data_IF_514737351675
#
_entry.id   IF_514737351675
#
_cell.length_a   1.000
_cell.length_b   1.000
_cell.length_c   1.000
_cell.angle_alpha   90.00
_cell.angle_beta   90.00
_cell.angle_gamma   90.00
#
_symmetry.space_group_name_H-M   'P 1'
#
loop_
_entity.id
_entity.type
_entity.pdbx_description
1 polymer ?
#
# COMPACT_ATOMS: atom_id res chain seq x y z
N UNK A 1 1.59 14.59 -5.87
CA UNK A 1 1.39 14.98 -4.62
C UNK A 1 -0.29 14.20 -4.71
N UNK A 2 -0.23 13.76 -3.00
CA UNK A 2 -2.02 13.30 -2.78
C UNK A 2 -2.71 14.45 -2.25
N UNK A 3 -3.95 14.87 -2.57
CA UNK A 3 -4.94 16.04 -2.11
C UNK A 3 -4.95 15.78 -0.59
N UNK A 4 -5.49 16.70 0.38
CA UNK A 4 -5.96 16.48 1.71
C UNK A 4 -7.24 15.94 1.40
N UNK A 5 -7.94 16.18 0.80
CA UNK A 5 -9.39 15.63 0.76
C UNK A 5 -9.05 13.69 0.40
N UNK A 6 -8.35 13.25 -0.60
CA UNK A 6 -7.85 11.87 -0.66
C UNK A 6 -7.16 11.17 0.25
N UNK A 7 -6.73 11.88 1.25
CA UNK A 7 -5.98 11.82 2.68
C UNK A 7 -6.88 11.45 3.26
N UNK A 8 -8.08 12.14 3.62
CA UNK A 8 -8.46 11.92 4.48
C UNK A 8 -9.88 10.73 4.14
N UNK A 9 -9.94 10.49 2.80
CA UNK A 9 -10.81 9.24 2.43
C UNK A 9 -10.52 8.04 2.38
N UNK A 10 -8.96 8.18 2.42
CA UNK A 10 -8.09 6.81 2.74
C UNK A 10 -7.78 6.18 3.92
N UNK A 11 -7.81 7.33 4.65
CA UNK A 11 -8.22 7.81 6.42
C UNK A 11 -9.48 6.78 7.20
N UNK A 12 -10.50 7.51 6.64
CA UNK A 12 -12.11 7.45 7.05
C UNK A 12 -12.41 5.64 6.13
N UNK A 13 -12.18 5.87 4.77
CA UNK A 13 -11.85 4.44 4.57
C UNK A 13 -11.63 3.21 5.05
N UNK A 14 -10.13 3.64 5.80
CA UNK A 14 -8.88 2.07 6.46
C UNK A 14 -9.82 1.66 7.34
N UNK A 15 -10.34 2.78 8.40
CA UNK A 15 -11.03 2.06 9.39
C UNK A 15 -12.52 1.13 9.24
N UNK A 16 -13.15 1.35 8.31
CA UNK A 16 -13.84 0.20 7.31
C UNK A 16 -13.36 -0.88 7.14
N UNK A 17 -12.30 -0.71 5.90
CA UNK A 17 -11.50 -1.87 5.70
C UNK A 17 -11.10 -2.71 6.65
N UNK A 18 -10.51 -2.27 7.38
CA UNK A 18 -9.76 -3.05 8.67
C UNK A 18 -10.31 -3.20 9.79
N UNK A 19 -12.10 -3.35 9.72
CA UNK A 19 -12.69 -3.83 10.66
C UNK A 19 -12.82 -5.25 11.16
N UNK A 20 -12.54 -6.09 9.86
CA UNK A 20 -12.17 -7.30 10.19
C UNK A 20 -10.92 -7.53 9.26
N UNK A 21 -9.80 -7.51 10.29
CA UNK A 21 -8.51 -7.89 9.53
C UNK A 21 -8.23 -8.78 9.37
N UNK A 22 -8.90 -10.09 9.49
CA UNK A 22 -8.68 -11.77 9.11
C UNK A 22 -9.14 -11.79 7.78
N UNK A 23 -9.98 -10.97 6.96
CA UNK A 23 -11.16 -11.28 6.11
C UNK A 23 -10.16 -10.31 5.08
N UNK A 24 -9.64 -8.71 5.55
CA UNK A 24 -8.94 -8.25 4.84
C UNK A 24 -7.81 -8.82 4.57
N UNK A 25 -6.99 -9.55 4.96
CA UNK A 25 -5.37 -10.26 5.12
C UNK A 25 -6.22 -11.86 3.52
N UNK A 26 -7.17 -12.69 3.82
CA UNK A 26 -7.61 -13.72 3.26
C UNK A 26 -8.20 -12.80 1.91
N UNK A 27 -8.33 -11.70 1.83
CA UNK A 27 -8.31 -11.13 0.11
C UNK A 27 -7.50 -10.78 -0.03
N UNK A 28 -6.40 -10.37 0.66
CA UNK A 28 -5.00 -9.61 0.44
C UNK A 28 -4.01 -11.09 -0.47
N UNK A 29 -4.11 -11.88 0.34
CA UNK A 29 -3.05 -13.00 0.11
C UNK A 29 -3.38 -13.98 -1.27
N UNK A 30 -5.21 -13.54 -1.29
CA UNK A 30 -5.59 -14.71 -2.35
C UNK A 30 -5.51 -14.19 -2.98
N UNK A 31 -5.83 -12.98 -3.92
CA UNK A 31 -5.49 -11.67 -4.52
C UNK A 31 -3.43 -11.64 -4.84
N UNK A 32 -2.72 -11.70 -4.03
CA UNK A 32 -1.30 -11.24 -4.20
C UNK A 32 -1.04 -12.73 -4.68
N UNK A 33 -1.22 -14.16 -4.19
CA UNK A 33 -1.19 -15.29 -4.84
C UNK A 33 -1.28 -15.83 -5.93
N UNK A 34 -2.76 -14.79 -6.86
CA UNK A 34 -3.53 -15.46 -8.02
C UNK A 34 -2.48 -14.00 -8.64
N UNK A 35 -1.76 -13.17 -8.44
CA UNK A 35 -1.43 -12.74 -9.38
C UNK A 35 0.58 -12.91 -9.37
N UNK A 36 0.91 -13.60 -8.68
CA UNK A 36 2.40 -13.94 -8.37
C UNK A 36 1.81 -15.74 -7.55
N UNK A 37 1.99 -16.65 -8.25
CA UNK A 37 1.80 -17.51 -6.99
C UNK A 37 3.49 -17.80 -6.67
N UNK A 38 4.31 -17.48 -7.33
CA UNK A 38 5.86 -17.72 -6.74
C UNK A 38 6.26 -16.63 -5.59
N UNK A 39 5.26 -16.43 -5.02
CA UNK A 39 5.31 -15.47 -3.71
C UNK A 39 4.73 -16.14 -2.68
N UNK A 40 4.30 -17.28 -2.75
CA UNK A 40 4.16 -18.23 -1.48
C UNK A 40 5.20 -19.16 -0.96
N UNK A 41 5.98 -18.64 -2.01
CA UNK A 41 7.53 -19.71 -1.48
C UNK A 41 8.10 -18.90 -0.68
N UNK A 42 8.04 -17.62 -0.79
CA UNK A 42 8.69 -16.48 0.02
C UNK A 42 8.33 -17.17 1.55
N UNK A 43 7.06 -17.57 2.17
CA UNK A 43 6.42 -17.10 3.60
C UNK A 43 6.59 -18.55 3.68
N UNK A 44 7.53 -19.39 3.37
CA UNK A 44 7.87 -21.07 3.73
C UNK A 44 8.73 -20.81 4.72
N UNK A 45 8.35 -20.82 6.14
CA UNK A 45 8.98 -21.51 7.31
C UNK A 45 8.48 -20.11 8.37
N UNK A 46 7.76 -19.28 8.52
CA UNK A 46 6.93 -17.86 9.48
C UNK A 46 5.56 -18.31 9.22
N UNK A 47 4.89 -17.85 10.18
CA UNK A 47 3.16 -17.95 10.21
C UNK A 47 2.83 -16.95 9.24
N UNK A 48 2.24 -17.28 8.32
CA UNK A 48 1.27 -16.55 7.04
C UNK A 48 0.90 -15.34 7.96
N UNK A 49 0.11 -15.92 8.88
CA UNK A 49 -0.87 -14.83 9.86
C UNK A 49 -0.32 -13.92 10.54
N UNK A 50 0.85 -14.46 11.38
CA UNK A 50 1.13 -13.48 11.43
C UNK A 50 2.11 -12.41 11.20
N UNK A 51 2.90 -12.40 9.67
CA UNK A 51 3.30 -11.72 9.09
C UNK A 51 2.01 -10.63 8.49
N UNK A 52 1.28 -11.57 8.14
CA UNK A 52 -0.41 -10.68 7.83
C UNK A 52 -0.37 -9.39 8.51
N UNK A 53 -0.58 -10.00 9.97
CA UNK A 53 -0.98 -8.90 10.84
C UNK A 53 0.18 -7.92 11.03
N UNK A 54 1.42 -8.16 10.81
CA UNK A 54 2.29 -6.88 11.13
C UNK A 54 2.33 -5.90 9.37
N UNK A 55 2.00 -6.65 8.62
CA UNK A 55 2.17 -5.80 7.45
C UNK A 55 1.21 -4.93 7.46
N UNK A 56 -0.58 -5.28 7.46
CA UNK A 56 -1.58 -5.02 7.51
C UNK A 56 -1.73 -3.42 9.13
N UNK A 57 -1.09 -4.00 10.17
CA UNK A 57 -0.55 -2.68 10.88
C UNK A 57 0.43 -1.48 10.34
N UNK A 58 1.50 -2.11 10.08
CA UNK A 58 2.66 -1.26 9.17
C UNK A 58 1.55 -0.31 8.31
N UNK A 59 0.79 -0.96 7.28
CA UNK A 59 0.26 0.01 6.19
C UNK A 59 -0.83 0.77 6.95
N UNK A 60 -1.69 0.62 8.05
CA UNK A 60 -2.36 1.14 8.84
C UNK A 60 -1.75 1.98 9.86
N UNK A 61 -0.59 2.10 10.18
CA UNK A 61 0.41 3.13 10.72
C UNK A 61 0.57 4.41 9.65
N UNK A 62 0.97 3.83 8.66
CA UNK A 62 1.28 4.58 7.03
C UNK A 62 0.01 5.38 6.75
N UNK A 63 -0.70 4.95 6.41
CA UNK A 63 -2.16 5.44 6.35
C UNK A 63 -2.70 6.62 7.56
N UNK A 64 -2.29 6.40 8.62
CA UNK A 64 -3.18 7.24 9.36
C UNK A 64 -1.74 8.40 9.37
N UNK A 65 -0.50 8.58 8.96
CA UNK A 65 0.58 9.52 9.24
C UNK A 65 1.13 9.93 7.45
N UNK A 66 -0.11 9.70 6.45
CA UNK A 66 0.14 10.31 5.41
C UNK A 66 0.63 11.63 4.63
N UNK A 67 0.22 12.76 6.08
CA UNK A 67 0.84 14.20 5.68
C UNK A 67 2.74 13.91 6.05
N UNK A 68 2.72 12.93 6.97
CA UNK A 68 4.11 13.49 6.66
C UNK A 68 4.99 12.11 5.82
N UNK A 69 4.36 11.06 5.65
CA UNK A 69 5.19 10.04 4.53
C UNK A 69 5.08 11.16 3.40
N UNK A 70 4.20 11.65 2.63
CA UNK A 70 4.28 12.19 1.68
C UNK A 70 5.51 13.61 1.51
N UNK A 71 5.63 14.13 2.69
CA UNK A 71 6.68 15.19 2.79
C UNK A 71 8.18 14.67 2.71
N UNK A 72 8.24 13.23 3.14
CA UNK A 72 9.57 12.40 3.33
C UNK A 72 9.45 11.71 2.16
N UNK A 73 8.78 11.17 1.35
CA UNK A 73 8.99 10.84 0.12
C UNK A 73 8.97 11.90 -1.46
N UNK A 74 8.59 13.10 -0.68
CA UNK A 74 8.86 14.15 -1.64
C UNK A 74 10.53 14.75 -1.79
N UNK A 75 10.56 14.41 -0.62
CA UNK A 75 12.09 14.91 -0.29
C UNK A 75 12.90 13.57 -1.07
N UNK A 76 12.82 12.31 -0.69
CA UNK A 76 13.74 11.68 -0.79
C UNK A 76 13.72 11.38 -1.99
N UNK A 77 12.63 10.82 -3.01
CA UNK A 77 12.39 10.65 -4.66
C UNK A 77 11.88 11.54 -5.41
N UNK A 78 12.03 12.98 -4.97
CA UNK A 78 11.34 14.47 -6.30
C UNK A 78 9.77 13.99 -6.56
N UNK A 79 9.66 14.28 -7.07
CA UNK A 79 8.12 14.69 -8.05
C UNK A 79 9.10 13.79 -9.13
N UNK A 80 7.82 12.16 -9.49
CA UNK A 80 8.06 11.76 -10.13
C UNK A 80 6.40 10.34 -10.39
N UNK A 81 6.93 9.67 -11.34
CA UNK A 81 5.86 8.77 -11.71
C UNK A 81 5.32 7.95 -10.83
N UNK A 82 3.95 8.43 -10.44
CA UNK A 82 2.95 6.97 -9.85
C UNK A 82 3.27 5.77 -9.85
N UNK A 83 3.70 4.85 -8.77
CA UNK A 83 4.37 3.70 -8.69
C UNK A 83 3.00 2.69 -8.11
N UNK A 84 2.65 2.01 -9.14
CA UNK A 84 1.46 1.04 -8.78
C UNK A 84 1.40 0.36 -7.49
N UNK A 85 3.05 -0.47 -7.35
CA UNK A 85 3.35 -0.80 -6.26
C UNK A 85 3.65 -2.26 -6.64
N UNK A 86 3.66 -2.71 -7.89
CA UNK A 86 3.25 -3.67 -8.40
C UNK A 86 2.23 -4.88 -8.15
N UNK A 87 3.03 -6.42 -8.19
CA UNK A 87 1.44 -7.16 -7.92
C UNK A 87 1.13 -7.31 -6.14
N UNK A 88 2.00 -6.46 -5.00
CA UNK A 88 1.57 -6.02 -3.71
C UNK A 88 0.68 -4.85 -3.47
N UNK A 89 1.32 -3.77 -4.11
CA UNK A 89 0.02 -2.60 -4.56
C UNK A 89 -1.84 -2.87 -4.83
N UNK A 90 -1.84 -3.96 -5.87
CA UNK A 90 -2.62 -4.05 -6.51
C UNK A 90 -3.31 -5.53 -5.80
N UNK A 91 -2.71 -6.26 -5.08
CA UNK A 91 -3.01 -7.27 -4.16
C UNK A 91 -3.80 -6.53 -2.38
N UNK A 92 -3.21 -5.24 -2.45
CA UNK A 92 -3.74 -4.67 -1.09
C UNK A 92 -4.99 -3.49 -1.56
N UNK A 93 -5.08 -2.79 -3.18
CA UNK A 93 -6.02 -2.27 -3.60
C UNK A 93 -7.18 -3.07 -3.60
N UNK A 94 -7.15 -4.39 -4.29
CA UNK A 94 -8.22 -5.07 -4.08
C UNK A 94 -8.58 -5.59 -2.78
N UNK A 95 -7.56 -5.61 -1.84
CA UNK A 95 -8.43 -6.39 -0.71
C UNK A 95 -8.95 -5.32 0.01
N UNK A 96 -8.82 -4.07 -0.23
CA UNK A 96 -9.27 -2.74 0.50
C UNK A 96 -10.89 -2.66 -0.37
N UNK A 97 -10.81 -2.82 -1.75
CA UNK A 97 -12.04 -2.74 -2.69
C UNK A 97 -13.20 -3.73 -1.89
N UNK A 98 -12.74 -4.99 -1.71
CA UNK A 98 -13.49 -6.17 -1.55
C UNK A 98 -14.07 -6.01 0.01
N UNK A 99 -13.01 -5.44 0.78
CA UNK A 99 -13.38 -5.04 2.66
C UNK A 99 -14.91 -3.92 2.83
N UNK A 100 -14.28 -3.06 1.93
CA UNK A 100 -15.61 -1.95 1.70
C UNK A 100 -16.76 -2.34 1.34
N UNK A 101 -16.73 -3.08 0.52
CA UNK A 101 -17.65 -3.37 -0.77
C UNK A 101 -18.57 -2.05 -1.60
N UNK A 102 -19.58 -2.35 -2.26
CA UNK A 102 -19.97 -1.26 -3.26
C UNK A 102 -20.53 -0.46 -2.77
N UNK A 103 -20.88 -0.44 -1.76
CA UNK A 103 -21.54 0.35 -0.87
C UNK A 103 -20.78 1.76 -0.55
N UNK A 104 -19.44 1.71 -0.13
CA UNK A 104 -18.47 2.51 0.63
C UNK A 104 -17.34 3.06 -0.80
N UNK A 105 -17.32 1.61 -1.86
CA UNK A 105 -16.11 1.86 -2.71
C UNK A 105 -16.73 2.75 -3.95
N UNK A 106 -16.28 4.19 -3.88
CA UNK A 106 -16.91 5.41 -4.85
C UNK A 106 -15.59 5.06 -5.67
N UNK A 107 -15.79 6.21 -6.84
CA UNK A 107 -15.18 6.60 -7.65
C UNK A 107 -14.31 7.19 -6.59
N UNK A 108 -14.34 8.38 -5.91
CA UNK A 108 -13.39 9.51 -4.95
C UNK A 108 -12.06 8.40 -4.33
N UNK A 109 -12.99 7.28 -3.31
CA UNK A 109 -12.45 6.39 -2.85
C UNK A 109 -11.52 5.79 -3.67
N UNK A 110 -11.41 5.09 -4.54
CA UNK A 110 -10.78 4.84 -5.27
C UNK A 110 -9.46 5.15 -6.07
N UNK A 111 -9.91 6.32 -6.16
CA UNK A 111 -8.44 7.51 -6.20
C UNK A 111 -7.69 7.52 -5.41
N UNK A 112 -8.37 8.11 -4.29
CA UNK A 112 -7.73 8.39 -2.69
C UNK A 112 -6.71 6.54 -2.36
N UNK A 113 -7.16 5.95 -2.57
CA UNK A 113 -6.73 4.38 -2.57
C UNK A 113 -5.64 4.04 -3.83
N UNK A 114 -5.60 4.35 -4.81
CA UNK A 114 -4.34 4.17 -5.87
C UNK A 114 -3.49 5.33 -5.61
N UNK A 115 -3.71 6.51 -5.38
CA UNK A 115 -2.64 7.25 -4.69
C UNK A 115 -1.84 6.72 -3.60
N UNK A 116 -2.41 6.45 -2.61
CA UNK A 116 -2.16 5.81 -1.26
C UNK A 116 -1.49 4.77 -1.48
N UNK A 117 -1.64 3.83 -2.34
CA UNK A 117 -0.52 3.05 -2.44
C UNK A 117 0.67 3.44 -2.78
N UNK A 118 0.09 4.06 -3.97
CA UNK A 118 1.24 4.58 -5.19
C UNK A 118 2.61 5.11 -3.85
N UNK A 119 1.91 6.30 -2.73
CA UNK A 119 2.62 6.45 -1.54
C UNK A 119 3.51 5.84 -1.06
N UNK A 120 2.70 4.50 -0.49
CA UNK A 120 3.64 3.79 0.54
C UNK A 120 4.42 2.66 -0.51
N UNK A 121 3.81 2.32 -1.77
CA UNK A 121 5.36 1.59 -2.99
C UNK A 121 6.41 2.29 -3.02
N UNK A 122 6.48 4.03 -3.55
CA UNK A 122 7.07 4.91 -3.32
C UNK A 122 9.02 4.59 -1.71
N UNK A 123 7.45 4.85 -0.92
CA UNK A 123 8.40 4.69 0.64
C UNK A 123 9.09 3.84 0.86
N UNK A 124 8.82 2.31 0.00
CA UNK A 124 9.59 1.50 0.27
C UNK A 124 10.87 1.21 -0.75
N UNK A 125 11.08 1.84 -1.31
CA UNK A 125 12.21 2.20 -2.16
C UNK A 125 13.52 2.84 -1.65
N UNK A 126 14.50 2.39 -2.05
CA UNK A 126 15.79 3.18 -1.12
C UNK A 126 15.83 4.10 -2.29
N UNK A 127 16.28 5.24 -1.30
CA UNK A 127 16.91 6.16 -2.36
C UNK A 127 17.94 6.14 -3.30
N UNK A 128 17.32 6.68 -5.03
CA UNK A 128 18.49 6.38 -5.67
C UNK A 128 19.45 6.77 -5.29
N UNK A 129 20.45 6.61 -4.98
CA UNK A 129 21.77 6.90 -4.55
C UNK A 129 22.45 7.70 -5.84
N UNK A 130 22.06 8.83 -6.47
CA UNK A 130 22.75 8.82 -7.46
C UNK A 130 24.09 8.46 -8.21
N UNK A 131 24.84 7.64 -9.17
CA UNK A 131 25.24 7.24 -9.42
C UNK A 131 26.42 7.90 -9.55
N UNK A 132 27.18 8.73 -8.99
CA UNK A 132 28.51 9.46 -8.44
C UNK A 132 29.29 8.10 -9.67
N UNK A 133 29.37 8.34 -11.01
CA UNK A 133 30.87 7.98 -11.61
C UNK A 133 31.70 8.50 -10.90
N UNK A 134 32.67 7.57 -10.17
CA UNK A 134 33.97 7.95 -9.96
C UNK A 134 34.68 7.85 -11.09
N UNK A 135 35.05 8.60 -11.96
CA UNK A 135 36.47 8.55 -12.94
C UNK A 135 37.52 8.75 -12.09
N UNK A 136 38.06 7.60 -11.80
CA UNK A 136 39.68 8.13 -11.49
C UNK A 136 40.37 6.83 -11.96
#
# INVERSE_FOLDING_TARGET
MMHSSERHLARATWAAASADPERLLAHFFDRLYLLDPSLRLLVIGEDPSAQGRTLLHTIGVAVMHLDRLDGIVARLHGDGDLDDGGVVGAALLWAVEQSLGPALWTPPVRVAWQHCVALLARSQRSPSVGRSARVA
#
